data_IF_675878642971
#
_entry.id   IF_675878642971
#
_cell.length_a   1.000
_cell.length_b   1.000
_cell.length_c   1.000
_cell.angle_alpha   90.00
_cell.angle_beta   90.00
_cell.angle_gamma   90.00
#
_symmetry.space_group_name_H-M   'P 1'
#
loop_
_entity.id
_entity.type
_entity.pdbx_description
1 polymer ?
#
# COMPACT_ATOMS: atom_id res chain seq x y z
N UNK A 1 10.69 32.98 9.20
CA UNK A 1 9.40 32.84 9.98
C UNK A 1 9.69 31.71 9.90
N UNK A 2 9.80 30.91 11.19
CA UNK A 2 9.85 29.62 11.83
C UNK A 2 8.84 29.29 12.23
N UNK A 3 8.30 28.23 11.57
CA UNK A 3 7.21 27.54 12.16
C UNK A 3 7.21 26.34 13.31
N UNK A 4 7.39 26.91 14.45
CA UNK A 4 7.18 26.39 15.43
C UNK A 4 6.48 24.80 15.66
N UNK A 5 6.89 24.10 15.15
CA UNK A 5 6.93 22.29 15.65
C UNK A 5 6.70 22.14 16.91
N UNK A 6 5.87 22.24 17.55
CA UNK A 6 5.94 22.02 19.09
C UNK A 6 6.19 20.40 18.80
N UNK A 7 7.50 19.89 19.05
CA UNK A 7 7.62 18.23 19.86
C UNK A 7 6.68 18.12 21.04
N UNK A 8 5.70 17.87 21.13
CA UNK A 8 4.56 17.21 22.09
C UNK A 8 5.00 15.75 21.71
N UNK A 9 5.89 14.84 22.56
CA UNK A 9 5.29 13.72 23.01
C UNK A 9 3.63 13.62 22.68
N UNK A 10 2.64 13.23 22.20
CA UNK A 10 1.57 13.01 22.04
C UNK A 10 1.87 11.19 22.18
N UNK A 11 1.34 11.12 23.42
CA UNK A 11 1.09 9.98 23.97
C UNK A 11 0.05 9.47 22.91
N UNK A 12 0.10 7.96 22.29
CA UNK A 12 -1.42 7.24 21.46
C UNK A 12 -2.58 7.05 22.48
N UNK A 13 -2.52 7.33 23.48
CA UNK A 13 -3.85 7.43 24.17
C UNK A 13 -5.31 8.14 23.02
N UNK A 14 -5.12 9.22 22.70
CA UNK A 14 -5.73 9.67 21.80
C UNK A 14 -5.95 9.95 20.96
N UNK A 15 -5.45 8.99 20.27
CA UNK A 15 -5.46 8.58 19.23
C UNK A 15 -5.96 6.83 18.76
N UNK A 16 -6.67 6.32 18.84
CA UNK A 16 -7.49 4.62 19.14
C UNK A 16 -7.83 4.18 17.52
N UNK A 17 -7.17 3.72 17.09
CA UNK A 17 -8.31 2.50 16.26
C UNK A 17 -9.77 1.98 16.79
N UNK A 18 -10.58 2.39 16.44
CA UNK A 18 -11.70 1.87 16.91
C UNK A 18 -12.35 0.27 16.13
N UNK A 19 -11.48 0.39 15.20
CA UNK A 19 -11.88 -0.96 14.33
C UNK A 19 -10.78 -0.94 13.59
N UNK A 20 -10.03 -2.87 13.07
CA UNK A 20 -9.35 -3.01 12.05
C UNK A 20 -9.91 -3.97 11.15
N UNK A 21 -9.77 -3.84 9.98
CA UNK A 21 -10.72 -4.72 8.80
C UNK A 21 -9.24 -5.26 7.97
N UNK A 22 -8.96 -6.70 8.11
CA UNK A 22 -7.93 -7.41 6.76
C UNK A 22 -8.63 -7.77 5.70
N UNK A 23 -8.39 -7.38 4.58
CA UNK A 23 -8.98 -7.61 3.39
C UNK A 23 -7.78 -8.16 2.54
N UNK A 24 -7.64 -9.45 2.77
CA UNK A 24 -7.06 -10.35 2.13
C UNK A 24 -6.98 -12.12 2.02
N UNK A 25 -6.25 -12.61 1.63
CA UNK A 25 -6.02 -14.11 1.37
C UNK A 25 -4.90 -15.00 2.17
N UNK A 26 -4.78 -14.61 3.47
CA UNK A 26 -3.78 -15.29 4.07
C UNK A 26 -3.48 -16.40 3.52
N UNK A 27 -3.73 -17.39 3.11
CA UNK A 27 -3.41 -18.87 3.30
C UNK A 27 -2.24 -19.09 2.24
N UNK A 28 -2.19 -18.24 1.12
CA UNK A 28 -1.60 -18.30 -0.41
C UNK A 28 -0.09 -17.22 -0.29
N UNK A 29 1.06 -17.31 0.42
CA UNK A 29 1.78 -16.54 0.16
C UNK A 29 3.17 -17.76 0.12
N UNK A 30 2.55 -19.10 -1.04
CA UNK A 30 3.32 -19.98 -1.64
C UNK A 30 3.83 -19.54 -2.77
N UNK A 31 5.05 -19.46 -3.33
CA UNK A 31 5.59 -19.20 -4.55
C UNK A 31 4.38 -19.62 -5.94
N UNK A 32 3.56 -18.57 -6.19
CA UNK A 32 2.77 -18.60 -7.53
C UNK A 32 2.63 -17.47 -8.14
N UNK A 33 2.85 -17.09 -9.11
CA UNK A 33 2.81 -16.00 -9.77
C UNK A 33 1.74 -14.96 -9.61
N UNK A 34 0.81 -15.40 -8.69
CA UNK A 34 -0.83 -15.15 -9.42
C UNK A 34 -1.63 -14.48 -7.84
N UNK A 35 -0.95 -14.64 -6.75
CA UNK A 35 -1.52 -13.77 -5.89
C UNK A 35 -2.35 -12.45 -5.55
N UNK A 36 -3.37 -12.29 -6.13
CA UNK A 36 -3.93 -11.19 -6.05
C UNK A 36 -5.17 -11.29 -5.46
N UNK A 37 -5.67 -9.73 -5.21
CA UNK A 37 -6.54 -9.46 -3.91
C UNK A 37 -7.96 -9.90 -5.22
N UNK A 38 -9.01 -10.71 -4.83
CA UNK A 38 -10.15 -10.89 -5.65
C UNK A 38 -11.32 -9.65 -5.38
N UNK A 39 -11.36 -9.61 -6.63
CA UNK A 39 -12.31 -8.81 -7.67
C UNK A 39 -13.19 -7.59 -6.30
N UNK A 40 -14.11 -8.68 -5.57
CA UNK A 40 -14.83 -8.36 -4.45
C UNK A 40 -14.58 -7.59 -3.45
N UNK A 41 -13.23 -8.03 -2.79
CA UNK A 41 -12.27 -7.37 -1.78
C UNK A 41 -11.64 -5.97 -2.21
N UNK A 42 -11.41 -6.19 -3.94
CA UNK A 42 -10.73 -4.71 -3.70
C UNK A 42 -11.75 -3.71 -4.14
N UNK A 43 -13.08 -4.44 -4.33
CA UNK A 43 -14.53 -3.71 -4.76
C UNK A 43 -15.20 -2.93 -2.91
N UNK A 44 -14.81 -4.41 -1.85
CA UNK A 44 -14.71 -4.05 -0.43
C UNK A 44 -13.77 -3.07 -0.16
N UNK A 45 -12.74 -3.26 -0.60
CA UNK A 45 -11.50 -1.92 0.17
C UNK A 45 -11.82 -0.58 -0.39
N UNK A 46 -11.84 -0.38 -2.03
CA UNK A 46 -12.61 0.71 -2.07
C UNK A 46 -13.78 1.59 -1.69
N UNK A 47 -15.09 0.70 -1.99
CA UNK A 47 -15.99 1.22 -0.63
C UNK A 47 -15.50 2.02 0.99
N UNK A 48 -15.06 1.03 1.31
CA UNK A 48 -14.08 1.66 2.94
C UNK A 48 -12.98 2.85 2.58
N UNK A 49 -12.43 2.89 1.43
CA UNK A 49 -11.67 3.72 1.09
C UNK A 49 -12.39 5.12 0.85
N UNK A 50 -13.00 5.27 0.14
CA UNK A 50 -13.64 6.38 -0.17
C UNK A 50 -15.12 7.18 0.68
N UNK A 51 -14.93 6.36 1.72
CA UNK A 51 -15.70 5.99 3.29
C UNK A 51 -14.92 7.16 4.27
N UNK A 52 -14.34 6.90 4.62
CA UNK A 52 -13.17 7.61 5.71
C UNK A 52 -11.39 7.49 6.19
N UNK A 53 -11.21 5.99 5.44
CA UNK A 53 -9.78 5.53 6.34
C UNK A 53 -8.82 5.15 5.18
N UNK A 54 -7.38 5.27 5.60
CA UNK A 54 -6.63 5.30 5.23
C UNK A 54 -6.60 3.79 5.11
N UNK A 55 -6.10 3.30 3.50
CA UNK A 55 -5.75 1.82 3.76
C UNK A 55 -4.41 1.32 3.74
N UNK A 56 -3.60 0.49 4.79
CA UNK A 56 -2.70 -0.33 4.23
C UNK A 56 -2.40 -0.92 3.20
N UNK A 57 -1.89 -1.09 2.26
CA UNK A 57 -1.64 -2.40 1.46
C UNK A 57 0.06 -3.39 1.75
N UNK A 58 -0.36 -4.10 1.68
CA UNK A 58 0.48 -5.27 1.40
C UNK A 58 1.31 -5.71 0.11
N UNK A 59 2.38 -5.46 -0.82
CA UNK A 59 2.62 -5.72 -2.22
C UNK A 59 3.85 -6.94 -1.80
N UNK A 60 4.36 -7.99 -2.48
CA UNK A 60 5.14 -8.56 -2.88
C UNK A 60 6.35 -7.36 -3.88
N UNK A 61 7.75 -7.65 -3.91
CA UNK A 61 8.74 -6.92 -4.66
C UNK A 61 9.14 -7.87 -5.61
N UNK A 62 8.96 -7.66 -6.55
CA UNK A 62 9.97 -7.54 -7.52
C UNK A 62 10.96 -6.53 -8.67
N UNK A 63 12.01 -7.15 -9.05
CA UNK A 63 13.23 -5.87 -9.34
C UNK A 63 12.76 -5.11 -10.21
N UNK A 64 11.54 -4.98 -10.54
CA UNK A 64 10.70 -3.31 -11.55
C UNK A 64 10.15 -2.80 -10.24
N UNK A 65 10.30 -3.39 -9.11
CA UNK A 65 9.76 -1.89 -8.21
C UNK A 65 10.82 -1.27 -8.35
N UNK A 66 12.14 -1.44 -8.58
CA UNK A 66 12.86 -0.23 -8.09
C UNK A 66 12.94 0.30 -9.49
N UNK A 67 12.60 0.26 -10.42
CA UNK A 67 12.49 1.26 -11.76
C UNK A 67 11.67 2.25 -11.35
N UNK A 68 10.43 2.30 -10.77
CA UNK A 68 9.93 3.46 -9.62
C UNK A 68 10.97 4.76 -9.35
N UNK A 69 11.58 4.18 -8.67
CA UNK A 69 12.58 5.37 -8.49
C UNK A 69 12.99 6.35 -9.36
N UNK A 70 13.27 5.88 -10.70
CA UNK A 70 13.91 6.61 -11.62
C UNK A 70 12.28 7.16 -12.66
N UNK A 71 10.98 6.53 -12.64
CA UNK A 71 9.99 7.30 -12.69
C UNK A 71 8.74 6.93 -12.66
N UNK A 72 7.65 7.74 -12.83
CA UNK A 72 6.27 7.55 -12.80
C UNK A 72 5.31 6.90 -13.36
N UNK A 73 5.20 5.42 -13.40
CA UNK A 73 4.83 4.49 -14.28
C UNK A 73 3.78 3.66 -12.47
N UNK A 74 2.52 2.73 -13.21
CA UNK A 74 1.98 1.83 -12.46
C UNK A 74 2.76 0.21 -12.10
N UNK A 75 3.50 0.22 -10.80
CA UNK A 75 3.84 -0.90 -10.14
C UNK A 75 3.10 -2.26 -10.44
N UNK A 76 3.22 -3.68 -11.67
CA UNK A 76 3.06 -4.20 -11.89
C UNK A 76 4.03 -5.56 -11.35
N UNK A 77 3.69 -6.41 -9.94
CA UNK A 77 4.58 -7.52 -9.16
C UNK A 77 4.79 -8.85 -10.60
N UNK A 78 6.35 -8.98 -10.75
CA UNK A 78 6.33 -9.62 -11.78
C UNK A 78 7.24 -10.86 -11.53
N UNK A 79 6.17 -12.25 -10.81
CA UNK A 79 7.14 -13.46 -10.01
C UNK A 79 7.85 -13.80 -10.48
N UNK A 80 8.71 -13.73 -12.36
CA UNK A 80 10.05 -14.29 -12.82
C UNK A 80 10.95 -13.63 -12.03
N UNK A 81 10.83 -12.58 -12.03
CA UNK A 81 11.78 -11.58 -11.12
C UNK A 81 11.56 -11.36 -9.52
N UNK A 82 10.68 -11.97 -8.58
CA UNK A 82 10.57 -11.63 -7.12
C UNK A 82 11.69 -11.38 -6.39
N UNK A 83 11.95 -10.63 -6.00
CA UNK A 83 12.93 -10.03 -5.03
C UNK A 83 12.86 -11.31 -3.39
N UNK A 84 13.77 -12.20 -3.68
CA UNK A 84 13.77 -13.02 -2.49
C UNK A 84 14.78 -13.04 -1.32
N UNK A 85 14.10 -12.83 -0.04
CA UNK A 85 15.10 -12.53 1.38
C UNK A 85 14.50 -14.45 1.68
N UNK A 86 15.74 -14.95 2.10
CA UNK A 86 15.93 -16.18 2.75
C UNK A 86 14.84 -17.39 1.91
N UNK A 87 14.89 -17.20 0.40
CA UNK A 87 14.13 -17.83 -0.08
C UNK A 87 12.22 -18.10 -0.16
N UNK A 88 12.32 -16.68 0.45
CA UNK A 88 10.71 -16.19 0.28
C UNK A 88 10.67 -15.00 -0.15
N UNK A 89 9.29 -14.73 -0.80
CA UNK A 89 8.91 -13.47 -1.60
C UNK A 89 9.16 -12.54 -0.58
N UNK A 90 10.16 -11.48 -1.06
CA UNK A 90 9.93 -10.36 -0.14
C UNK A 90 8.61 -9.21 -0.52
N UNK A 91 8.39 -8.44 0.56
CA UNK A 91 6.62 -8.21 0.61
C UNK A 91 7.21 -6.93 1.18
N UNK A 92 6.86 -5.54 1.06
CA UNK A 92 6.63 -4.33 0.96
C UNK A 92 5.27 -3.71 1.78
N UNK A 93 4.96 -2.53 3.19
CA UNK A 93 3.89 -1.95 3.34
C UNK A 93 3.85 -0.89 2.90
N UNK A 94 2.66 -0.48 2.04
CA UNK A 94 2.14 0.50 1.79
C UNK A 94 1.22 1.40 2.37
N UNK A 95 1.03 2.73 2.59
CA UNK A 95 -0.22 3.30 2.95
C UNK A 95 -0.59 4.01 1.77
N UNK A 96 -1.53 3.30 1.13
CA UNK A 96 -2.69 3.52 0.04
C UNK A 96 -3.34 4.73 0.68
N UNK A 97 -3.14 5.91 -0.49
CA UNK A 97 -4.12 7.06 -0.22
C UNK A 97 -4.72 7.47 -0.95
N UNK A 98 -5.07 7.17 -1.89
CA UNK A 98 -5.66 7.45 -3.40
C UNK A 98 -5.74 6.16 -4.13
N UNK A 99 -7.57 6.48 -5.04
CA UNK A 99 -7.53 5.23 -6.28
C UNK A 99 -7.55 6.06 -7.55
N UNK A 100 -7.04 5.61 -8.79
CA UNK A 100 -6.98 6.29 -9.96
C UNK A 100 -7.09 5.65 -11.31
N UNK A 101 -7.20 5.92 -11.98
CA UNK A 101 -7.39 5.45 -13.16
C UNK A 101 -5.89 5.99 -14.50
N UNK A 102 -5.30 5.48 -15.09
CA UNK A 102 -4.13 6.21 -16.15
C UNK A 102 -4.94 5.00 -17.18
N UNK A 103 -5.95 6.15 -17.83
CA UNK A 103 -6.44 6.15 -18.96
C UNK A 103 -7.88 4.84 -18.65
N UNK A 104 -7.54 3.61 -18.94
CA UNK A 104 -8.70 2.34 -18.05
C UNK A 104 -7.76 1.60 -17.53
N UNK A 105 -6.90 1.69 -16.88
CA UNK A 105 -5.62 1.01 -16.59
C UNK A 105 -5.88 1.96 -14.63
N UNK A 106 -7.08 0.64 -14.09
CA UNK A 106 -7.09 0.87 -12.47
C UNK A 106 -5.30 1.21 -11.64
N UNK A 107 -5.39 1.71 -10.75
CA UNK A 107 -3.75 2.21 -9.54
C UNK A 107 -4.55 2.04 -8.62
N UNK A 108 -3.92 1.62 -7.38
CA UNK A 108 -3.66 2.54 -5.80
C UNK A 108 -2.46 3.82 -6.21
N UNK A 109 -2.94 4.70 -5.46
CA UNK A 109 -1.66 5.51 -5.08
C UNK A 109 -1.23 5.52 -3.64
N UNK A 110 -0.14 5.60 -4.03
CA UNK A 110 0.73 4.92 -2.27
C UNK A 110 1.70 5.74 -1.72
N UNK A 111 1.65 6.17 -0.71
CA UNK A 111 2.98 6.85 0.01
C UNK A 111 3.95 5.57 0.63
N UNK A 112 5.08 5.78 0.29
CA UNK A 112 6.68 4.77 0.74
C UNK A 112 7.01 5.75 1.99
N UNK A 113 8.02 5.06 3.13
CA UNK A 113 8.25 5.61 4.11
C UNK A 113 10.11 5.56 3.59
N UNK A 114 10.02 5.63 2.17
CA UNK A 114 11.79 5.73 1.54
C UNK A 114 11.88 7.42 1.28
N UNK A 115 10.99 8.43 1.73
CA UNK A 115 11.22 9.91 1.88
C UNK A 115 11.39 10.03 0.20
N UNK A 116 11.19 11.60 0.44
CA UNK A 116 10.88 12.11 -0.55
C UNK A 116 12.12 11.82 -2.06
N UNK A 117 12.72 11.17 -1.86
CA UNK A 117 13.95 10.68 -2.85
C UNK A 117 13.33 9.31 -3.84
N UNK A 118 12.30 8.65 -3.65
CA UNK A 118 11.19 7.58 -4.01
C UNK A 118 10.24 8.55 -4.57
N UNK A 119 10.49 7.79 -6.65
CA UNK A 119 9.71 8.13 -7.30
C UNK A 119 9.63 9.89 -7.37
N UNK A 120 8.20 9.77 -7.35
CA UNK A 120 7.82 11.28 -7.70
C UNK A 120 7.27 11.65 -5.71
N UNK A 121 8.41 12.34 -5.70
CA UNK A 121 8.48 13.25 -3.90
C UNK A 121 7.77 11.75 -3.40
N UNK A 122 7.71 10.57 -3.24
CA UNK A 122 7.53 9.67 -1.90
C UNK A 122 6.79 8.85 -2.32
N UNK A 123 5.92 9.10 -3.54
CA UNK A 123 4.44 8.58 -3.96
C UNK A 123 4.81 7.64 -5.09
N UNK A 124 4.04 6.38 -4.94
CA UNK A 124 4.00 5.66 -6.17
C UNK A 124 2.72 4.99 -6.39
N UNK A 125 2.39 4.43 -7.45
CA UNK A 125 0.91 3.96 -8.12
C UNK A 125 1.75 2.24 -8.30
N UNK A 126 0.62 1.29 -7.83
CA UNK A 126 0.42 0.21 -7.75
C UNK A 126 -0.64 -0.92 -8.55
N UNK A 127 -0.64 -1.31 -9.31
CA UNK A 127 -1.82 -2.07 -9.42
C UNK A 127 -2.35 -2.77 -8.51
N UNK A 128 -3.96 -2.97 -8.68
CA UNK A 128 -4.80 -3.13 -7.25
C UNK A 128 -4.47 -4.52 -7.51
N UNK A 129 -4.16 -5.69 -8.78
CA UNK A 129 -3.68 -6.97 -8.42
C UNK A 129 -2.81 -7.23 -8.42
N UNK A 130 -1.75 -6.43 -8.24
CA UNK A 130 0.26 -6.63 -7.31
C UNK A 130 -0.33 -6.30 -5.53
N UNK A 131 -1.63 -6.35 -5.31
CA UNK A 131 -1.45 -6.19 -4.07
C UNK A 131 -2.21 -7.52 -3.19
N UNK A 132 -1.96 -7.95 -2.46
CA UNK A 132 -1.84 -9.17 -1.59
C UNK A 132 -2.76 -9.26 -0.41
N UNK A 133 -2.82 -8.19 0.38
CA UNK A 133 -3.30 -7.38 1.36
C UNK A 133 -3.53 -5.96 1.44
N UNK A 134 -4.65 -6.09 2.46
CA UNK A 134 -5.13 -4.19 2.51
C UNK A 134 -5.85 -4.47 3.70
N UNK A 135 -5.03 -3.77 4.65
CA UNK A 135 -5.75 -3.53 6.12
C UNK A 135 -6.88 -2.06 6.14
N UNK A 136 -7.91 -1.71 6.49
CA UNK A 136 -8.29 -0.86 6.37
C UNK A 136 -8.45 -0.52 8.69
N UNK A 137 -8.77 1.31 8.74
CA UNK A 137 -8.52 1.63 10.33
C UNK A 137 -9.46 2.49 10.23
N UNK A 138 -10.59 2.47 11.07
CA UNK A 138 -11.09 3.84 11.62
C UNK A 138 -10.47 4.23 12.46
N UNK A 139 -10.41 5.57 12.30
CA UNK A 139 -9.39 6.32 13.17
C UNK A 139 -10.55 7.19 14.12
N UNK A 140 -10.82 6.81 15.76
CA UNK A 140 -11.54 7.87 16.39
C UNK A 140 -10.83 9.86 16.61
N UNK A 141 -11.05 10.69 16.64
CA UNK A 141 -10.54 11.58 17.62
C UNK A 141 -11.55 11.63 18.53
N UNK A 142 -10.85 11.82 20.22
CA UNK A 142 -11.53 11.89 21.31
C UNK A 142 -11.61 13.47 21.37
#
# INVERSE_FOLDING_TARGET
MMTDFKRGIVNARRYKIHQFYQMGNPENVAITPQITLDKHIIKAALDNFLKKSVLIGRIPISLNYYDLEDGEHIYYFDGRCAALVEGLVETHSIAVIGFGFDEDVPFFEFIDCNGNGFSKEGFGRVSPTSVIELFGFDICLD
#
